data_IF_505479312281
#
_entry.id   IF_505479312281
#
_cell.length_a   1.000
_cell.length_b   1.000
_cell.length_c   1.000
_cell.angle_alpha   90.00
_cell.angle_beta   90.00
_cell.angle_gamma   90.00
#
_symmetry.space_group_name_H-M   'P 1'
#
loop_
_entity.id
_entity.type
_entity.pdbx_description
1 polymer ?
#
# COMPACT_ATOMS: atom_id res chain seq x y z
N UNK A 1 0.86 -2.54 -25.72
CA UNK A 1 1.01 -3.38 -24.91
C UNK A 1 0.78 -3.22 -23.53
N UNK A 2 0.30 -2.82 -22.90
CA UNK A 2 1.01 -2.36 -21.83
C UNK A 2 -0.31 -3.26 -21.01
N UNK A 3 -1.29 -4.41 -21.45
CA UNK A 3 -1.66 -4.38 -20.66
C UNK A 3 -1.26 -5.46 -20.15
N UNK A 4 -0.79 -5.71 -18.63
CA UNK A 4 -0.77 -6.37 -17.73
C UNK A 4 -0.40 -5.37 -16.69
N UNK A 5 -0.10 -3.80 -17.32
CA UNK A 5 -0.03 -3.18 -15.92
C UNK A 5 -1.02 -2.25 -15.40
N UNK A 6 -1.19 -3.04 -13.85
CA UNK A 6 -2.36 -1.87 -13.44
C UNK A 6 -1.84 -0.61 -12.83
N UNK A 7 -2.44 0.11 -13.23
CA UNK A 7 -2.38 1.64 -12.45
C UNK A 7 -2.93 1.65 -11.40
N UNK A 8 -2.13 2.28 -10.20
CA UNK A 8 -3.06 2.55 -8.95
C UNK A 8 -2.24 3.73 -8.52
N UNK A 9 -3.49 4.48 -7.78
CA UNK A 9 -3.52 5.93 -7.60
C UNK A 9 -4.06 5.39 -6.15
N UNK A 10 -3.10 5.93 -5.30
CA UNK A 10 -3.34 6.09 -3.70
C UNK A 10 -3.98 7.15 -3.92
N UNK A 11 -5.33 7.12 -2.91
CA UNK A 11 -5.83 8.46 -2.94
C UNK A 11 -4.91 8.98 -1.40
N UNK A 12 -5.68 10.75 -1.74
CA UNK A 12 -4.41 11.47 -0.05
C UNK A 12 -4.89 10.78 0.80
N UNK A 13 -6.13 10.29 1.50
CA UNK A 13 -6.36 9.39 2.51
C UNK A 13 -5.16 8.21 2.70
N UNK A 14 -5.09 7.92 1.62
CA UNK A 14 -4.37 6.43 1.35
C UNK A 14 -3.02 6.47 1.68
N UNK A 15 -2.21 7.38 0.80
CA UNK A 15 -1.08 8.00 0.83
C UNK A 15 -0.97 8.60 2.99
N UNK A 16 -2.08 9.05 3.38
CA UNK A 16 -1.81 9.63 4.53
C UNK A 16 -2.12 8.56 5.85
N UNK A 17 -2.34 7.50 5.34
CA UNK A 17 -2.09 6.31 6.24
C UNK A 17 -0.91 5.91 6.04
N UNK A 18 -0.27 5.46 4.62
CA UNK A 18 0.76 5.14 5.07
C UNK A 18 1.88 5.98 5.76
N UNK A 19 1.84 7.47 5.65
CA UNK A 19 3.04 8.22 6.44
C UNK A 19 2.77 7.78 7.95
N UNK A 20 1.57 7.53 8.35
CA UNK A 20 1.06 7.72 9.24
C UNK A 20 1.88 6.14 9.83
N UNK A 21 1.86 5.23 9.17
CA UNK A 21 2.00 3.80 9.60
C UNK A 21 3.79 3.73 9.34
N UNK A 22 3.85 4.41 8.60
CA UNK A 22 5.54 3.97 8.30
C UNK A 22 6.46 5.57 8.06
N UNK A 23 5.98 6.41 8.09
CA UNK A 23 6.62 7.31 8.48
C UNK A 23 7.39 7.64 7.03
N UNK A 24 6.68 6.80 5.73
CA UNK A 24 7.50 7.33 4.28
C UNK A 24 6.04 7.35 3.72
N UNK A 25 6.40 8.36 2.61
CA UNK A 25 5.44 9.17 1.28
C UNK A 25 5.53 8.24 0.79
N UNK A 26 4.34 7.49 0.11
CA UNK A 26 4.30 6.72 -0.95
C UNK A 26 4.02 7.51 -2.34
N UNK A 27 4.82 8.30 -2.34
CA UNK A 27 4.78 9.40 -3.60
C UNK A 27 4.76 9.18 -5.24
N UNK A 28 5.96 7.82 -4.66
CA UNK A 28 6.31 7.22 -6.52
C UNK A 28 5.43 6.63 -6.64
N UNK A 29 5.07 5.82 -6.09
CA UNK A 29 3.82 4.48 -5.77
C UNK A 29 2.74 4.90 -7.29
N UNK A 30 2.54 4.05 -7.99
CA UNK A 30 1.56 4.15 -9.48
C UNK A 30 1.42 3.17 -9.67
N UNK A 31 2.00 2.19 -9.42
CA UNK A 31 1.53 0.89 -9.91
C UNK A 31 1.02 -0.07 -9.21
N UNK A 32 0.27 -1.36 -9.15
CA UNK A 32 0.58 -2.42 -8.20
C UNK A 32 1.73 -2.78 -7.70
N UNK A 33 2.65 -2.83 -9.01
CA UNK A 33 4.04 -3.01 -8.67
C UNK A 33 4.91 -2.34 -7.62
N UNK A 34 4.71 -0.86 -8.02
CA UNK A 34 5.11 0.14 -7.33
C UNK A 34 4.64 -0.39 -5.59
N UNK A 35 3.84 -0.31 -5.50
CA UNK A 35 3.07 0.05 -3.76
C UNK A 35 3.18 -1.56 -3.41
N UNK A 36 3.70 -2.89 -3.91
CA UNK A 36 4.46 -3.93 -3.22
C UNK A 36 6.03 -3.68 -2.98
N UNK A 37 6.64 -3.19 -3.91
CA UNK A 37 8.12 -2.39 -3.96
C UNK A 37 7.95 -1.69 -2.57
N UNK A 38 6.93 -0.37 -2.28
CA UNK A 38 7.24 0.04 -1.24
C UNK A 38 6.65 -0.30 -0.14
N UNK A 39 6.07 -1.66 -0.19
CA UNK A 39 5.81 -2.09 1.23
C UNK A 39 7.01 -2.92 1.72
N UNK A 40 8.23 -3.32 0.49
CA UNK A 40 9.04 -4.66 0.85
C UNK A 40 10.29 -3.65 1.40
N UNK A 41 9.98 -2.13 0.78
CA UNK A 41 11.29 -1.35 1.59
C UNK A 41 10.79 -1.45 2.78
N UNK A 42 9.12 -0.95 3.24
CA UNK A 42 8.93 -0.06 4.63
C UNK A 42 9.09 -1.66 5.83
N UNK A 43 9.11 -2.75 4.89
CA UNK A 43 9.34 -3.45 5.97
C UNK A 43 11.07 -4.28 6.08
N UNK A 44 12.02 -3.90 5.20
CA UNK A 44 13.06 -3.79 5.35
C UNK A 44 13.51 -2.71 6.23
N UNK A 45 13.24 -1.40 6.11
CA UNK A 45 13.46 -0.37 6.85
C UNK A 45 12.90 -0.70 8.53
N UNK A 46 11.66 -1.33 8.96
CA UNK A 46 11.41 -1.91 10.17
C UNK A 46 11.96 -3.79 10.01
N UNK A 47 12.86 -3.75 10.12
CA UNK A 47 13.00 -5.46 10.08
C UNK A 47 13.62 -5.70 11.97
N UNK A 48 13.33 -6.44 12.18
CA UNK A 48 13.02 -6.97 13.56
C UNK A 48 12.46 -8.48 13.99
N UNK A 49 12.17 -8.75 14.94
CA UNK A 49 11.30 -9.70 15.83
C UNK A 49 10.80 -9.52 16.82
N UNK A 50 10.67 -8.33 17.08
CA UNK A 50 9.96 -7.73 18.42
C UNK A 50 8.27 -7.49 18.09
N UNK A 51 7.38 -7.57 19.03
CA UNK A 51 6.11 -7.36 18.74
C UNK A 51 6.06 -5.96 17.84
N UNK A 52 6.46 -5.11 18.74
CA UNK A 52 6.19 -3.84 17.69
C UNK A 52 6.58 -3.64 16.26
N UNK A 53 7.69 -4.48 16.32
CA UNK A 53 7.92 -4.73 15.03
C UNK A 53 7.07 -5.45 13.79
N UNK A 54 6.62 -6.80 14.39
CA UNK A 54 5.93 -7.46 13.77
C UNK A 54 4.25 -7.08 13.97
N UNK A 55 4.10 -6.49 14.51
CA UNK A 55 2.65 -5.72 14.87
C UNK A 55 2.87 -4.57 13.26
N UNK A 56 4.06 -3.66 13.50
CA UNK A 56 3.88 -2.86 12.43
C UNK A 56 3.64 -3.66 11.16
N UNK A 57 4.74 -4.81 11.00
CA UNK A 57 4.37 -5.62 9.41
C UNK A 57 2.68 -6.10 9.57
N UNK A 58 2.38 -6.44 10.35
CA UNK A 58 0.92 -6.55 10.12
C UNK A 58 -0.10 -5.90 9.64
N UNK A 59 0.55 -4.31 10.29
CA UNK A 59 -0.27 -2.74 9.66
C UNK A 59 -0.32 -2.33 8.41
N UNK A 60 0.87 -2.65 7.85
CA UNK A 60 1.40 -2.67 6.51
C UNK A 60 0.85 -3.38 5.69
N UNK A 61 0.78 -4.59 5.74
CA UNK A 61 0.20 -5.77 5.21
C UNK A 61 -1.40 -5.10 5.22
N UNK A 62 -2.05 -4.89 6.19
CA UNK A 62 -3.30 -4.66 6.59
C UNK A 62 -3.69 -3.50 5.11
N UNK A 63 -3.09 -2.73 5.23
CA UNK A 63 -3.47 -1.84 4.26
C UNK A 63 -2.93 -1.82 2.96
N UNK A 64 -1.96 -2.68 2.25
CA UNK A 64 -1.63 -3.14 1.22
C UNK A 64 -2.87 -3.97 0.89
N UNK A 65 -3.31 -4.97 1.72
CA UNK A 65 -4.50 -5.66 0.93
C UNK A 65 -5.83 -4.38 1.07
N UNK A 66 -5.47 -3.63 2.05
CA UNK A 66 -7.32 -2.44 1.64
C UNK A 66 -6.97 -1.71 0.21
N UNK A 67 -5.56 -1.27 0.08
CA UNK A 67 -4.98 -0.43 -0.89
C UNK A 67 -5.45 -1.29 -2.27
N UNK A 68 -5.19 -2.75 -2.27
CA UNK A 68 -5.53 -3.59 -3.17
C UNK A 68 -6.73 -3.85 -3.67
N UNK A 69 -7.64 -3.86 -2.54
CA UNK A 69 -9.00 -4.16 -2.70
C UNK A 69 -9.97 -3.10 -2.97
N UNK A 70 -9.44 -1.88 -3.23
CA UNK A 70 -10.14 -1.02 -3.41
C UNK A 70 -10.30 -1.23 -5.23
N UNK A 71 -11.09 -1.77 -5.62
CA UNK A 71 -11.75 -1.40 -7.37
C UNK A 71 -12.14 -0.34 -7.92
N UNK A 72 -11.83 -0.35 -8.65
CA UNK A 72 -12.12 0.79 -9.41
C UNK A 72 -13.90 0.74 -9.84
N UNK A 73 -14.49 0.56 -9.48
CA UNK A 73 -15.44 -0.12 -10.02
C UNK A 73 -16.37 0.43 -9.74
N UNK A 74 -16.26 0.46 -9.45
CA UNK A 74 -16.60 0.31 -9.27
C UNK A 74 -18.02 0.37 -9.33
N UNK A 75 -18.07 0.62 -9.59
CA UNK A 75 -18.85 0.99 -9.49
C UNK A 75 -19.50 0.54 -9.66
N UNK A 76 -20.01 0.81 -9.52
CA UNK A 76 -20.45 0.12 -9.33
C UNK A 76 -21.65 1.11 -9.04
N UNK A 77 -21.58 0.97 -8.84
CA UNK A 77 -21.79 0.98 -8.67
C UNK A 77 -22.84 1.20 -8.03
N UNK A 78 -22.63 0.60 -8.18
CA UNK A 78 -23.70 0.09 -7.53
C UNK A 78 -23.79 0.62 -7.02
N UNK A 79 -23.91 0.80 -7.40
CA UNK A 79 -24.18 0.42 -6.99
C UNK A 79 -24.31 0.37 -6.81
#
# INVERSE_FOLDING_TARGET
MLRGIKTLRLTRRESDRWVKITGIDPATVRSEADLRQFVQRCKRHFWGTSEDTRFLHFLIDEELRSNLAQEPIDVEGHQ
#
